data_IF_787328896627
#
_entry.id   IF_787328896627
#
_cell.length_a   1.000
_cell.length_b   1.000
_cell.length_c   1.000
_cell.angle_alpha   90.00
_cell.angle_beta   90.00
_cell.angle_gamma   90.00
#
_symmetry.space_group_name_H-M   'P 1'
#
loop_
_entity.id
_entity.type
_entity.pdbx_description
1 polymer ?
#
# COMPACT_ATOMS: atom_id res chain seq x y z
N UNK A 1 -3.90 22.52 12.01
CA UNK A 1 -4.97 21.65 10.70
C UNK A 1 -4.63 22.78 9.58
N UNK A 2 -4.67 22.44 8.26
CA UNK A 2 -4.99 23.57 7.45
C UNK A 2 -6.68 23.32 7.47
N UNK A 3 -7.50 24.79 6.93
CA UNK A 3 -8.75 24.50 6.55
C UNK A 3 -9.13 23.89 5.17
N UNK A 4 -10.07 22.97 5.28
CA UNK A 4 -10.77 22.53 3.80
C UNK A 4 -10.80 22.72 2.63
N UNK A 5 -11.39 24.24 3.01
CA UNK A 5 -11.23 25.28 1.53
C UNK A 5 -9.64 25.61 0.72
N UNK A 6 -8.86 25.91 2.37
CA UNK A 6 -7.84 26.20 1.58
C UNK A 6 -6.90 24.87 1.10
N UNK A 7 -7.30 23.81 1.44
CA UNK A 7 -6.07 22.50 1.25
C UNK A 7 -7.09 22.22 -0.02
N UNK A 8 -8.73 22.19 -0.08
CA UNK A 8 -8.67 22.15 -1.72
C UNK A 8 -8.54 23.02 -2.69
N UNK A 9 -8.44 24.30 -2.08
CA UNK A 9 -7.79 25.46 -3.42
C UNK A 9 -6.47 24.61 -3.85
N UNK A 10 -5.67 24.78 -2.97
CA UNK A 10 -4.27 23.75 -3.20
C UNK A 10 -4.21 22.62 -3.87
N UNK A 11 -4.90 21.85 -3.84
CA UNK A 11 -4.94 20.71 -4.35
C UNK A 11 -5.48 20.87 -5.86
N UNK A 12 -6.97 21.84 -5.98
CA UNK A 12 -7.20 22.03 -7.55
C UNK A 12 -5.85 22.46 -8.36
N UNK A 13 -4.92 23.59 -7.50
CA UNK A 13 -3.97 24.13 -8.43
C UNK A 13 -3.01 23.18 -8.60
N UNK A 14 -2.28 22.07 -8.22
CA UNK A 14 -2.29 21.32 -8.33
C UNK A 14 -2.25 20.06 -9.37
N UNK A 15 -3.79 19.84 -9.34
CA UNK A 15 -4.35 18.81 -9.86
C UNK A 15 -4.42 19.26 -11.13
N UNK A 16 -5.19 20.82 -11.74
CA UNK A 16 -5.45 21.31 -12.71
C UNK A 16 -3.51 21.61 -13.57
N UNK A 17 -2.76 21.51 -12.95
CA UNK A 17 -1.35 21.71 -13.26
C UNK A 17 -0.53 20.29 -14.01
N UNK A 18 -1.74 19.24 -13.35
CA UNK A 18 -1.35 17.85 -14.10
C UNK A 18 -0.40 17.52 -12.69
N UNK A 19 -0.30 17.41 -12.22
CA UNK A 19 0.42 16.41 -10.73
C UNK A 19 -0.53 15.60 -9.77
N UNK A 20 0.04 14.56 -10.06
CA UNK A 20 -0.21 12.94 -9.11
C UNK A 20 -0.46 13.88 -7.25
N UNK A 21 -1.52 13.71 -7.28
CA UNK A 21 -1.66 13.99 -5.77
C UNK A 21 -1.59 12.57 -4.55
N UNK A 22 -0.70 12.79 -3.67
CA UNK A 22 -0.67 11.97 -2.67
C UNK A 22 -1.00 12.32 -1.18
N UNK A 23 -1.79 12.12 -0.60
CA UNK A 23 -2.18 12.33 0.56
C UNK A 23 -2.10 10.99 1.79
N UNK A 24 -1.88 11.79 2.72
CA UNK A 24 -1.87 11.03 4.40
C UNK A 24 -2.85 10.76 4.96
N UNK A 25 -3.89 9.58 4.76
CA UNK A 25 -4.69 9.68 5.84
C UNK A 25 -4.08 7.91 6.49
N UNK A 26 -4.29 8.43 8.07
CA UNK A 26 -4.50 7.53 8.88
C UNK A 26 -6.12 6.92 9.18
N UNK A 27 -6.73 7.65 8.72
CA UNK A 27 -8.38 7.35 9.93
C UNK A 27 -9.72 7.38 8.93
N UNK A 28 -10.66 7.09 9.04
CA UNK A 28 -11.74 7.07 8.11
C UNK A 28 -12.23 8.66 8.05
N UNK A 29 -12.21 9.11 8.91
CA UNK A 29 -12.62 10.98 9.13
C UNK A 29 -11.82 11.23 7.35
N UNK A 30 -10.54 11.08 8.19
CA UNK A 30 -9.55 11.48 6.73
C UNK A 30 -9.85 10.62 5.91
N UNK A 31 -10.32 10.16 5.22
CA UNK A 31 -10.89 9.45 4.15
C UNK A 31 -12.05 10.01 3.09
N UNK A 32 -12.90 10.07 4.35
CA UNK A 32 -13.84 10.63 3.80
C UNK A 32 -13.86 12.21 3.24
N UNK A 33 -12.53 12.65 4.19
CA UNK A 33 -12.51 14.03 3.61
C UNK A 33 -11.72 14.08 1.73
N UNK A 34 -10.82 13.10 2.09
CA UNK A 34 -10.14 12.93 0.76
C UNK A 34 -11.29 12.33 -0.50
N UNK A 35 -12.15 11.60 -0.21
CA UNK A 35 -13.08 10.94 -0.56
C UNK A 35 -14.23 12.30 -1.26
N UNK A 36 -14.49 12.88 -0.45
CA UNK A 36 -14.82 14.50 -1.20
C UNK A 36 -13.99 15.21 -1.62
N UNK A 37 -12.89 15.43 -1.21
CA UNK A 37 -11.98 16.64 -2.28
C UNK A 37 -11.58 15.58 -3.62
N UNK A 38 -11.62 14.33 -4.06
CA UNK A 38 -11.50 13.65 -5.26
C UNK A 38 -12.77 13.70 -5.86
N UNK A 39 -13.83 13.98 -5.45
CA UNK A 39 -15.05 14.47 -5.93
C UNK A 39 -14.74 15.60 -6.72
N UNK A 40 -14.68 16.50 -5.65
CA UNK A 40 -14.62 18.10 -6.12
C UNK A 40 -14.09 18.53 -7.03
N UNK A 41 -12.70 17.42 -7.03
CA UNK A 41 -11.81 17.30 -8.25
C UNK A 41 -11.99 17.25 -9.28
N UNK A 42 -13.09 15.98 -9.83
CA UNK A 42 -12.72 15.13 -10.76
C UNK A 42 -14.10 15.80 -11.45
N UNK A 43 -15.27 16.45 -10.19
CA UNK A 43 -16.26 17.59 -10.84
C UNK A 43 -15.52 18.51 -11.80
N UNK A 44 -14.82 19.51 -11.22
CA UNK A 44 -14.39 20.57 -11.94
C UNK A 44 -13.61 20.34 -13.10
N UNK A 45 -12.46 19.29 -12.75
CA UNK A 45 -11.72 18.97 -13.91
C UNK A 45 -10.89 17.48 -13.95
N UNK A 46 -12.37 16.65 -14.76
CA UNK A 46 -12.31 15.33 -14.79
C UNK A 46 -11.13 15.01 -15.96
N UNK A 47 -10.06 13.90 -14.47
CA UNK A 47 -9.05 13.32 -15.36
C UNK A 47 -9.60 11.35 -15.02
N UNK A 48 -9.71 11.00 -15.99
CA UNK A 48 -9.80 9.33 -16.03
C UNK A 48 -8.43 7.88 -14.96
N UNK A 49 -7.71 9.09 -15.09
CA UNK A 49 -6.54 7.90 -14.79
C UNK A 49 -5.06 9.26 -13.94
N UNK A 50 -5.87 9.48 -12.60
CA UNK A 50 -5.69 10.49 -11.78
C UNK A 50 -4.38 10.28 -10.95
N UNK A 51 -4.54 8.79 -10.51
CA UNK A 51 -3.75 8.07 -9.71
C UNK A 51 -3.81 9.39 -8.14
N UNK A 52 -4.81 9.36 -7.82
CA UNK A 52 -4.66 9.95 -6.41
C UNK A 52 -4.32 9.05 -4.96
N UNK A 53 -3.67 9.48 -4.49
CA UNK A 53 -3.14 8.17 -3.57
C UNK A 53 -3.06 8.63 -2.56
N UNK A 54 -4.21 7.60 -1.49
CA UNK A 54 -4.12 7.73 -0.42
C UNK A 54 -3.26 6.97 0.40
N UNK A 55 -2.06 7.65 0.76
CA UNK A 55 -0.73 7.22 1.73
C UNK A 55 -1.68 6.76 3.39
N UNK A 56 -0.59 4.99 3.80
CA UNK A 56 -0.83 4.54 4.86
C UNK A 56 -1.76 3.88 4.75
N UNK A 57 -2.93 4.22 5.00
CA UNK A 57 -4.16 3.40 4.84
C UNK A 57 -4.71 2.79 5.95
N UNK A 58 -4.51 3.40 7.36
CA UNK A 58 -4.55 2.69 8.41
C UNK A 58 -6.24 2.23 8.89
N UNK A 59 -7.29 3.13 8.76
CA UNK A 59 -8.42 2.67 8.73
C UNK A 59 -9.79 3.37 7.67
N UNK A 60 -10.57 2.73 6.80
CA UNK A 60 -11.04 2.76 6.68
C UNK A 60 -12.60 1.89 6.35
N UNK A 61 -13.68 2.36 6.16
CA UNK A 61 -14.96 1.81 6.08
C UNK A 61 -15.48 1.15 4.85
N UNK A 62 -15.99 0.06 4.81
CA UNK A 62 -16.00 -0.85 3.17
C UNK A 62 -17.33 -0.24 1.91
N UNK A 63 -17.44 0.96 2.95
CA UNK A 63 -18.24 1.92 2.18
C UNK A 63 -17.07 2.76 1.55
N UNK A 64 -16.01 2.98 2.12
CA UNK A 64 -15.47 4.04 1.84
C UNK A 64 -14.79 3.51 0.80
N UNK A 65 -13.93 2.00 0.76
CA UNK A 65 -13.25 1.51 -0.21
C UNK A 65 -14.00 1.05 -1.67
N UNK A 66 -15.20 1.11 -1.54
CA UNK A 66 -15.98 1.14 -2.96
C UNK A 66 -16.34 2.48 -3.69
N UNK A 67 -16.76 3.79 -2.63
CA UNK A 67 -15.86 4.84 -2.94
C UNK A 67 -14.72 5.34 -3.62
N UNK A 68 -13.66 4.81 -2.76
CA UNK A 68 -12.12 4.50 -3.94
C UNK A 68 -12.42 4.28 -5.20
N UNK A 69 -13.05 2.82 -5.33
CA UNK A 69 -12.95 2.19 -6.30
C UNK A 69 -13.38 3.14 -7.77
N UNK A 70 -14.75 3.48 -7.21
CA UNK A 70 -15.76 4.26 -7.91
C UNK A 70 -15.08 5.65 -8.67
N UNK A 71 -14.39 6.19 -7.60
CA UNK A 71 -13.11 7.47 -8.37
C UNK A 71 -12.21 7.30 -8.64
N UNK A 72 -11.61 5.67 -9.09
CA UNK A 72 -10.73 5.69 -9.82
C UNK A 72 -9.32 6.14 -8.75
N UNK A 73 -9.43 5.82 -7.40
CA UNK A 73 -8.54 6.70 -6.46
C UNK A 73 -7.35 5.30 -6.33
N UNK A 74 -6.33 5.52 -5.59
CA UNK A 74 -5.36 4.11 -5.39
C UNK A 74 -4.27 4.61 -4.34
N UNK A 75 -4.28 3.01 -3.60
CA UNK A 75 -3.71 3.19 -2.04
C UNK A 75 -2.25 2.54 -1.85
N UNK A 76 -1.61 3.78 -1.20
CA UNK A 76 -0.24 3.37 -1.08
C UNK A 76 -0.30 2.74 0.44
N UNK A 77 -0.42 1.74 0.79
CA UNK A 77 -0.66 1.08 2.09
C UNK A 77 0.73 0.98 3.45
N UNK A 78 0.81 0.98 4.33
CA UNK A 78 1.65 0.37 5.26
C UNK A 78 0.66 -1.03 6.10
N UNK A 79 1.11 -2.18 5.18
CA UNK A 79 0.86 -3.45 6.14
C UNK A 79 1.62 -3.26 7.58
N UNK A 80 2.33 -2.73 7.87
CA UNK A 80 3.47 -2.96 9.26
C UNK A 80 2.54 -2.16 10.31
N UNK A 81 1.52 -1.53 9.92
CA UNK A 81 0.35 -0.66 10.75
C UNK A 81 -0.06 -1.95 11.72
N UNK A 82 -0.81 -2.78 11.27
CA UNK A 82 -1.53 -3.83 10.97
C UNK A 82 -0.53 -4.83 12.12
N UNK A 83 0.51 -5.33 11.42
CA UNK A 83 1.79 -5.99 11.79
C UNK A 83 1.76 -5.15 13.71
N UNK A 84 2.16 -3.77 14.07
CA UNK A 84 2.68 -3.61 15.20
C UNK A 84 1.58 -3.15 15.89
N UNK A 85 0.57 -2.71 15.42
CA UNK A 85 -0.54 -1.79 15.97
C UNK A 85 -2.02 -2.24 16.41
N UNK A 86 -1.83 -3.12 15.47
CA UNK A 86 -3.33 -3.81 15.51
C UNK A 86 -3.96 -4.47 17.17
N UNK A 87 -2.96 -4.77 17.91
CA UNK A 87 -3.32 -5.22 18.84
C UNK A 87 -3.63 -4.02 20.10
N UNK A 88 -3.12 -3.04 20.28
CA UNK A 88 -3.38 -2.21 21.16
C UNK A 88 -4.25 -1.24 20.68
N UNK A 89 -4.60 -1.11 19.40
CA UNK A 89 -5.92 -0.56 18.94
C UNK A 89 -6.83 -1.38 18.93
N UNK A 90 -6.77 -2.99 19.06
CA UNK A 90 -8.02 -3.89 19.40
C UNK A 90 -8.26 -3.38 20.84
N UNK A 91 -7.37 -3.55 21.83
CA UNK A 91 -7.66 -3.92 23.64
C UNK A 91 -8.08 -2.67 24.17
N UNK A 92 -7.40 -1.35 23.30
CA UNK A 92 -7.57 0.16 24.42
C UNK A 92 -7.93 0.77 23.69
N UNK A 93 -8.30 1.15 21.97
CA UNK A 93 -8.61 2.59 21.72
C UNK A 93 -10.01 2.64 21.11
N UNK A 94 -9.87 1.12 20.50
CA UNK A 94 -11.16 1.34 19.33
C UNK A 94 -11.98 -0.17 19.26
N UNK A 95 -11.51 -0.99 20.41
CA UNK A 95 -12.10 -2.16 20.33
C UNK A 95 -11.56 -3.12 19.84
N UNK A 96 -12.13 -4.34 19.34
CA UNK A 96 -12.04 -5.57 18.52
C UNK A 96 -12.70 -5.73 17.40
N UNK A 97 -13.69 -5.37 17.18
CA UNK A 97 -14.31 -5.36 15.94
C UNK A 97 -13.74 -3.99 15.15
N UNK A 98 -13.49 -2.83 15.81
CA UNK A 98 -12.85 -1.77 14.71
C UNK A 98 -11.39 -2.09 14.79
N UNK A 99 -10.77 -2.03 15.66
CA UNK A 99 -9.13 -2.33 15.94
C UNK A 99 -8.45 -3.73 14.63
N UNK A 100 -9.35 -4.63 14.49
CA UNK A 100 -8.91 -5.79 13.62
C UNK A 100 -9.28 -5.42 12.37
N UNK A 101 -9.58 -4.27 12.08
CA UNK A 101 -9.88 -4.03 10.64
C UNK A 101 -8.88 -3.07 9.98
N UNK A 102 -7.70 -2.36 10.99
CA UNK A 102 -6.92 -2.04 10.58
C UNK A 102 -6.00 -2.66 8.92
N UNK A 103 -5.94 -1.60 8.32
CA UNK A 103 -5.50 -1.29 6.74
C UNK A 103 -6.05 -2.53 6.06
N UNK A 104 -7.28 -2.54 5.42
CA UNK A 104 -8.34 -3.30 4.98
C UNK A 104 -7.69 -3.70 3.58
N UNK A 105 -6.52 -4.33 3.68
CA UNK A 105 -6.25 -4.60 1.79
C UNK A 105 -7.18 -6.01 1.52
N UNK A 106 -7.77 -6.76 2.21
CA UNK A 106 -8.52 -7.72 1.50
C UNK A 106 -9.53 -7.00 0.84
N UNK A 107 -10.28 -6.04 1.16
CA UNK A 107 -11.50 -5.45 0.48
C UNK A 107 -10.75 -4.90 -0.68
N UNK A 108 -9.71 -3.98 -0.30
CA UNK A 108 -9.24 -3.46 -1.92
C UNK A 108 -9.17 -4.56 -2.59
N UNK A 109 -8.49 -5.70 -2.80
CA UNK A 109 -8.06 -6.73 -3.54
C UNK A 109 -9.64 -7.32 -3.99
N UNK A 110 -10.48 -7.54 -3.11
CA UNK A 110 -12.02 -7.87 -3.72
C UNK A 110 -13.03 -6.90 -4.43
N UNK A 111 -12.34 -5.78 -4.12
CA UNK A 111 -13.31 -4.39 -4.91
C UNK A 111 -12.08 -4.06 -6.37
N UNK A 112 -11.12 -4.22 -6.27
CA UNK A 112 -9.83 -3.94 -7.44
C UNK A 112 -9.86 -2.66 -7.28
N UNK A 113 -9.65 -2.03 -6.54
CA UNK A 113 -8.98 -1.16 -5.88
C UNK A 113 -7.32 -1.09 -6.14
N UNK A 114 -6.43 -0.64 -6.77
CA UNK A 114 -5.44 -0.78 -6.92
C UNK A 114 -4.23 -0.06 -5.58
N UNK A 115 -3.41 -1.02 -5.13
CA UNK A 115 -2.94 -0.62 -4.22
C UNK A 115 -1.40 -1.16 -4.37
N UNK A 116 -0.42 -0.49 -3.85
CA UNK A 116 0.96 -0.17 -2.75
C UNK A 116 1.38 -0.78 -2.00
N UNK A 117 2.70 -1.07 -1.52
CA UNK A 117 3.06 -0.75 0.14
C UNK A 117 3.76 -0.20 0.16
N UNK A 118 4.00 0.65 0.98
CA UNK A 118 5.53 1.12 1.69
C UNK A 118 5.60 0.85 3.10
N UNK A 119 6.69 1.41 3.40
CA UNK A 119 7.49 1.03 5.00
C UNK A 119 7.38 2.45 5.63
N UNK A 120 6.87 3.33 5.27
CA UNK A 120 7.34 5.20 5.98
C UNK A 120 8.39 4.40 6.82
N UNK A 121 9.53 4.61 6.16
CA UNK A 121 10.82 4.77 7.07
C UNK A 121 11.54 5.52 7.58
N UNK A 122 11.35 5.88 8.67
CA UNK A 122 11.89 5.02 9.58
C UNK A 122 11.00 4.44 10.46
N UNK A 123 9.65 4.91 10.22
CA UNK A 123 8.92 3.87 11.19
C UNK A 123 8.30 2.66 11.35
N UNK A 124 8.49 1.71 10.02
CA UNK A 124 8.85 0.41 9.51
C UNK A 124 10.43 0.34 9.02
N UNK A 125 10.97 -1.10 8.98
CA UNK A 125 12.30 -1.45 8.34
C UNK A 125 12.05 -1.27 6.71
N UNK A 126 13.04 -1.38 6.14
CA UNK A 126 12.93 -1.43 4.46
C UNK A 126 12.72 -3.14 4.34
N UNK A 127 12.23 -3.27 4.40
CA UNK A 127 12.03 -4.47 4.53
C UNK A 127 10.64 -5.21 4.01
N UNK A 128 10.74 -5.14 2.43
CA UNK A 128 9.86 -5.29 1.82
C UNK A 128 8.63 -6.99 2.00
N UNK A 129 9.53 -8.17 1.93
CA UNK A 129 8.80 -8.99 2.37
C UNK A 129 8.57 -9.38 3.44
N UNK A 130 8.62 -8.34 4.56
CA UNK A 130 8.21 -8.53 5.97
C UNK A 130 6.51 -7.82 5.51
N UNK A 131 6.30 -6.75 4.78
CA UNK A 131 5.09 -6.02 4.07
C UNK A 131 4.16 -7.17 3.42
N UNK A 132 4.63 -7.51 3.28
CA UNK A 132 4.11 -9.08 1.67
C UNK A 132 3.88 -9.97 3.28
N UNK A 133 4.52 -10.08 4.04
CA UNK A 133 4.12 -11.21 5.21
C UNK A 133 3.15 -10.81 5.93
N UNK A 134 3.06 -9.67 6.10
CA UNK A 134 2.05 -8.99 7.42
C UNK A 134 0.28 -9.26 6.60
N UNK A 135 0.69 -8.41 5.68
CA UNK A 135 -0.82 -8.20 4.36
C UNK A 135 -0.95 -9.67 4.25
N UNK A 136 -0.38 -10.63 3.80
CA UNK A 136 -1.17 -12.41 3.57
C UNK A 136 -1.11 -13.07 4.65
N UNK A 137 -0.43 -12.72 6.09
CA UNK A 137 -0.98 -13.28 7.17
C UNK A 137 -2.39 -13.23 8.06
N UNK A 138 -2.02 -11.66 8.21
CA UNK A 138 -2.48 -11.23 9.26
C UNK A 138 -2.40 -11.37 10.51
N UNK A 139 -1.38 -11.96 10.91
CA UNK A 139 -0.35 -12.03 11.93
C UNK A 139 0.15 -10.88 12.94
N UNK A 140 -0.33 -10.34 14.39
CA UNK A 140 0.52 -9.24 15.13
C UNK A 140 2.10 -9.58 15.38
N UNK A 141 2.67 -8.77 15.79
CA UNK A 141 3.66 -8.74 15.81
C UNK A 141 3.40 -9.61 18.01
N UNK A 142 2.69 -10.02 18.12
CA UNK A 142 2.09 -11.01 19.24
C UNK A 142 1.79 -12.15 19.23
N UNK A 143 1.75 -12.57 17.83
CA UNK A 143 1.44 -13.83 16.94
C UNK A 143 -0.37 -13.97 17.07
N UNK A 144 -1.23 -13.06 17.53
CA UNK A 144 -2.62 -12.24 17.40
C UNK A 144 -2.79 -13.08 15.80
N UNK A 145 -3.77 -13.46 15.32
CA UNK A 145 -4.72 -13.47 14.11
C UNK A 145 -5.74 -12.35 14.43
N UNK A 146 -5.49 -11.21 13.23
CA UNK A 146 -6.70 -10.23 12.89
C UNK A 146 -6.90 -10.11 11.97
N UNK A 147 -8.30 -9.65 11.88
CA UNK A 147 -9.14 -9.55 10.18
C UNK A 147 -8.43 -10.30 9.23
N UNK A 148 -8.96 -11.55 9.57
CA UNK A 148 -8.46 -12.76 8.58
C UNK A 148 -8.93 -12.59 7.02
N UNK A 149 -10.26 -11.58 7.27
CA UNK A 149 -10.97 -11.34 6.34
C UNK A 149 -10.35 -10.41 4.92
N UNK A 150 -9.64 -9.54 5.84
CA UNK A 150 -8.50 -8.66 4.95
C UNK A 150 -7.24 -8.99 4.70
N UNK A 151 -6.91 -10.03 4.84
CA UNK A 151 -5.82 -11.51 4.17
C UNK A 151 -5.88 -10.68 2.59
N UNK A 152 -4.59 -10.66 1.63
CA UNK A 152 -4.35 -10.28 0.12
C UNK A 152 -3.80 -11.68 -0.05
N UNK A 153 -3.94 -12.21 -1.31
CA UNK A 153 -2.98 -13.14 -2.14
C UNK A 153 -1.60 -13.05 -1.92
N UNK A 154 -0.77 -13.68 -2.05
CA UNK A 154 0.46 -13.59 -2.82
C UNK A 154 0.90 -13.10 -3.78
N UNK A 155 -0.22 -13.49 -4.75
CA UNK A 155 -0.17 -12.45 -5.91
C UNK A 155 -0.18 -10.90 -5.91
N UNK A 156 -0.97 -10.69 -5.22
CA UNK A 156 -1.48 -9.06 -4.85
C UNK A 156 -0.77 -8.59 -3.66
N UNK A 157 0.11 -9.59 -2.76
CA UNK A 157 1.44 -8.89 -2.19
C UNK A 157 2.55 -8.54 -2.76
N UNK A 158 3.32 -9.34 -3.30
CA UNK A 158 4.41 -9.13 -4.39
C UNK A 158 4.73 -8.47 -5.49
N UNK A 159 2.72 -8.27 -6.31
CA UNK A 159 2.70 -7.04 -7.15
C UNK A 159 2.42 -5.73 -6.43
N UNK A 160 2.21 -5.62 -5.26
CA UNK A 160 2.13 -4.74 -4.46
C UNK A 160 3.62 -3.81 -4.00
N UNK A 161 4.41 -4.51 -3.82
CA UNK A 161 5.90 -4.30 -4.05
C UNK A 161 6.55 -4.30 -5.05
N UNK A 162 6.06 -4.48 -6.15
CA UNK A 162 6.65 -4.62 -7.19
C UNK A 162 6.07 -3.86 -8.45
N UNK A 163 5.35 -4.59 -10.14
CA UNK A 163 4.52 -3.62 -10.75
C UNK A 163 3.25 -2.79 -10.08
N UNK A 164 2.99 -2.77 -9.25
CA UNK A 164 1.56 -1.79 -8.60
C UNK A 164 2.71 -0.82 -7.93
N UNK A 165 3.43 -0.97 -7.47
CA UNK A 165 4.15 0.38 -6.88
C UNK A 165 4.74 1.20 -7.62
N UNK A 166 5.44 0.40 -8.43
CA UNK A 166 5.92 1.18 -9.95
C UNK A 166 4.39 1.65 -10.57
N UNK A 167 3.44 1.55 -10.79
CA UNK A 167 2.34 1.76 -11.58
C UNK A 167 1.88 3.15 -10.42
N UNK A 168 1.86 3.03 -8.99
CA UNK A 168 1.66 3.73 -8.50
C UNK A 168 2.40 5.38 -8.13
N UNK A 169 4.17 4.96 -8.88
CA UNK A 169 4.89 6.23 -9.22
C UNK A 169 4.79 6.81 -10.38
N UNK A 170 3.76 6.09 -11.61
CA UNK A 170 4.15 6.33 -12.86
C UNK A 170 5.50 5.49 -13.35
N UNK A 171 6.35 4.86 -13.04
CA UNK A 171 7.42 4.39 -13.74
C UNK A 171 7.14 2.75 -13.81
N UNK A 172 5.63 2.41 -14.27
CA UNK A 172 5.77 0.97 -14.24
C UNK A 172 5.91 0.93 -16.17
N UNK A 173 6.36 2.04 -16.78
CA UNK A 173 7.04 1.30 -18.11
C UNK A 173 8.20 1.50 -18.16
N UNK A 174 9.04 1.40 -17.04
CA UNK A 174 10.51 1.65 -17.07
C UNK A 174 10.88 0.36 -15.98
N UNK A 175 10.24 0.20 -14.64
CA UNK A 175 10.55 -0.64 -13.88
C UNK A 175 9.47 -1.70 -12.94
N UNK A 176 9.73 -2.40 -12.12
CA UNK A 176 8.31 -3.58 -11.77
C UNK A 176 7.85 -4.65 -12.17
N UNK A 177 8.40 -5.25 -13.51
CA UNK A 177 8.28 -6.21 -13.90
C UNK A 177 9.01 -6.82 -14.99
N UNK A 178 9.49 -8.18 -15.31
CA UNK A 178 10.57 -8.26 -16.04
C UNK A 178 9.61 -8.24 -17.33
N UNK A 179 10.15 -7.23 -18.45
CA UNK A 179 9.61 -7.15 -19.41
C UNK A 179 10.89 -7.01 -20.95
N UNK A 180 10.49 -7.17 -21.98
CA UNK A 180 11.66 -6.44 -22.83
C UNK A 180 11.10 -5.04 -22.67
N UNK A 181 12.53 -3.68 -22.76
CA UNK A 181 12.19 -2.79 -23.02
C UNK A 181 12.20 -2.04 -21.58
N UNK A 182 12.35 -2.75 -20.69
CA UNK A 182 12.48 -2.06 -19.04
C UNK A 182 13.57 -2.32 -18.61
N UNK A 183 14.24 -1.61 -17.58
CA UNK A 183 15.42 -1.46 -16.95
C UNK A 183 15.57 -3.10 -16.38
N UNK A 184 16.51 -3.41 -16.02
CA UNK A 184 17.36 -4.65 -15.35
C UNK A 184 17.59 -4.79 -14.11
N UNK A 185 16.21 -4.17 -13.39
CA UNK A 185 16.26 -3.68 -12.15
C UNK A 185 15.48 -5.19 -11.44
N UNK A 186 16.66 -6.07 -10.00
CA UNK A 186 15.77 -7.12 -9.97
C UNK A 186 16.72 -7.28 -8.36
N UNK A 187 15.62 -7.90 -7.72
CA UNK A 187 16.02 -8.54 -6.63
C UNK A 187 15.97 -10.36 -6.48
N UNK A 188 17.05 -10.50 -6.21
CA UNK A 188 17.38 -12.21 -6.13
C UNK A 188 17.31 -12.94 -4.83
N UNK A 189 16.56 -13.58 -5.03
CA UNK A 189 15.72 -14.54 -3.63
C UNK A 189 16.33 -15.58 -3.50
N UNK A 190 16.83 -16.37 -2.74
CA UNK A 190 17.25 -17.64 -1.86
C UNK A 190 16.32 -18.81 -2.23
N UNK A 191 15.23 -18.13 -2.18
CA UNK A 191 13.44 -19.50 -1.89
C UNK A 191 12.47 -18.69 -3.01
N UNK A 192 11.86 -20.03 -3.27
CA UNK A 192 10.49 -19.05 -4.56
C UNK A 192 9.80 -19.02 -3.29
N UNK A 193 9.34 -18.05 -3.18
CA UNK A 193 8.14 -17.20 -2.03
C UNK A 193 6.60 -18.31 -2.26
N UNK A 194 6.21 -18.33 -3.72
CA UNK A 194 5.71 -19.63 -4.04
C UNK A 194 5.50 -21.08 -3.19
N UNK A 195 6.60 -21.44 -3.20
CA UNK A 195 6.95 -22.46 -2.54
C UNK A 195 6.94 -22.50 -0.89
N UNK A 196 7.50 -21.61 -0.57
CA UNK A 196 7.51 -21.27 1.08
C UNK A 196 6.30 -21.45 1.87
N UNK A 197 5.90 -21.61 3.48
CA UNK A 197 5.04 -21.51 4.16
C UNK A 197 4.69 -19.84 4.11
N UNK A 198 3.23 -19.73 4.02
CA UNK A 198 3.54 -17.80 4.17
C UNK A 198 3.97 -16.93 5.03
N UNK A 199 4.07 -18.32 6.33
CA UNK A 199 4.84 -17.60 7.17
C UNK A 199 5.88 -16.91 7.13
N UNK A 200 6.98 -18.04 6.32
CA UNK A 200 8.51 -17.89 6.22
C UNK A 200 8.54 -16.68 4.88
N UNK A 201 7.40 -15.86 4.60
CA UNK A 201 7.75 -15.01 3.49
C UNK A 201 9.20 -13.78 4.22
N UNK A 202 8.84 -13.44 5.37
CA UNK A 202 9.38 -12.33 5.60
C UNK A 202 11.11 -12.61 5.79
N UNK A 203 11.45 -14.37 6.22
CA UNK A 203 12.54 -14.96 6.29
C UNK A 203 13.22 -15.40 4.79
N UNK A 204 12.82 -15.31 4.03
CA UNK A 204 13.27 -15.42 2.55
C UNK A 204 14.82 -14.61 2.68
N UNK A 205 15.69 -15.36 2.52
CA UNK A 205 17.08 -14.39 2.43
C UNK A 205 17.19 -13.69 1.30
N UNK A 206 17.61 -12.60 0.82
CA UNK A 206 18.20 -11.73 -0.60
C UNK A 206 20.02 -12.41 -0.59
N UNK A 207 19.76 -12.93 -1.78
CA UNK A 207 20.98 -12.98 -2.29
C UNK A 207 21.69 -11.67 -2.60
N UNK A 208 20.98 -10.66 -3.21
CA UNK A 208 21.77 -9.86 -4.01
C UNK A 208 20.34 -8.84 -4.22
N UNK A 209 20.99 -7.32 -4.98
CA UNK A 209 20.16 -6.75 -6.42
C UNK A 209 20.59 -7.20 -7.61
N UNK A 210 20.16 -6.51 -8.59
CA UNK A 210 20.44 -5.65 -9.96
C UNK A 210 19.63 -4.37 -9.95
N UNK A 211 20.90 -3.72 -10.22
CA UNK A 211 20.44 -2.54 -10.70
C UNK A 211 21.13 -2.23 -12.48
N UNK A 212 20.26 -1.99 -13.32
CA UNK A 212 20.17 -1.36 -14.56
C UNK A 212 21.59 -2.38 -15.35
N UNK A 213 21.16 -3.70 -14.38
CA UNK A 213 22.15 -5.01 -15.45
C UNK A 213 23.15 -5.07 -14.60
N UNK A 214 23.97 -4.26 -13.89
CA UNK A 214 24.82 -4.32 -12.87
C UNK A 214 24.39 -5.58 -11.34
N UNK A 215 25.18 -6.37 -11.45
CA UNK A 215 24.65 -7.24 -9.83
C UNK A 215 25.36 -6.82 -8.52
N UNK A 216 24.69 -6.59 -7.84
CA UNK A 216 25.26 -6.05 -6.10
C UNK A 216 24.79 -7.34 -5.37
N UNK A 217 25.63 -8.63 -4.89
CA UNK A 217 25.94 -9.05 -3.57
C UNK A 217 25.63 -8.89 -2.86
N UNK A 218 24.57 -9.23 -1.78
CA UNK A 218 24.48 -8.78 -0.08
C UNK A 218 26.05 -9.52 -0.11
N UNK A 219 27.25 -8.72 1.14
CA UNK A 219 28.47 -9.45 1.58
C UNK A 219 27.75 -10.87 2.46
N UNK A 220 28.31 -11.82 2.50
CA UNK A 220 27.80 -12.96 3.42
C UNK A 220 28.79 -12.37 4.52
N UNK A 221 27.69 -11.65 5.47
CA UNK A 221 27.92 -11.40 7.05
C UNK A 221 28.09 -13.01 7.93
#
# INVERSE_FOLDING_TARGET
MVPEDVTTQWAQAFWDAGYQLHAHTNGDGSAARLIKLIKTLQANTPKPDHRLSLEHFAYTTEDQNRQLKELGAVVSANPYYHFILSDIYSEQWLGADRGNQMVRLGSLERLGVPFAFHSDSPMAPLEPLTLVSAAVNRVTINGNLTGEHERVSLDAGLRAITINAAWVMGYEDEIGSIRAGKKADFTILEADPYKVSPKRIKDIKIWGTVFEGTPAPLSAN
#
